data_IF_461740653808
#
_entry.id   IF_461740653808
#
_cell.length_a   1.000
_cell.length_b   1.000
_cell.length_c   1.000
_cell.angle_alpha   90.00
_cell.angle_beta   90.00
_cell.angle_gamma   90.00
#
_symmetry.space_group_name_H-M   'P 1'
#
loop_
_entity.id
_entity.type
_entity.pdbx_description
1 polymer ?
#
# COMPACT_ATOMS: atom_id res chain seq x y z
N UNK A 1 17.97 3.39 -16.84
CA UNK A 1 18.36 2.00 -16.37
C UNK A 1 18.64 1.21 -17.39
N UNK A 2 19.95 1.32 -17.70
CA UNK A 2 20.29 0.65 -18.89
C UNK A 2 20.77 -1.13 -18.56
N UNK A 3 20.24 -1.81 -18.99
CA UNK A 3 20.02 -3.60 -19.21
C UNK A 3 21.38 -3.82 -20.06
N UNK A 4 21.99 -3.86 -20.19
CA UNK A 4 23.54 -4.48 -21.16
C UNK A 4 23.72 -5.72 -20.24
N UNK A 5 23.95 -6.26 -21.07
CA UNK A 5 25.45 -7.81 -21.14
C UNK A 5 26.17 -7.47 -20.37
N UNK A 6 27.11 -8.12 -19.67
CA UNK A 6 28.35 -8.25 -18.75
C UNK A 6 29.20 -7.42 -19.67
N UNK A 7 29.33 -8.26 -20.71
CA UNK A 7 30.06 -7.84 -22.03
C UNK A 7 29.94 -6.58 -22.71
N UNK A 8 29.45 -5.68 -22.39
CA UNK A 8 28.86 -4.22 -22.66
C UNK A 8 29.60 -3.07 -21.89
N UNK A 9 30.69 -2.37 -23.08
CA UNK A 9 31.14 -0.93 -21.40
C UNK A 9 30.49 0.13 -21.92
N UNK A 10 29.83 0.62 -20.69
CA UNK A 10 29.07 1.16 -21.28
C UNK A 10 29.91 3.07 -21.41
N UNK A 11 31.35 2.87 -21.28
CA UNK A 11 32.29 4.28 -20.78
C UNK A 11 33.59 3.77 -21.16
N UNK A 12 34.32 3.11 -21.97
CA UNK A 12 35.09 2.54 -23.14
C UNK A 12 34.85 1.86 -23.37
N UNK A 13 36.34 1.51 -24.88
CA UNK A 13 35.84 0.57 -26.30
C UNK A 13 36.82 -0.59 -26.03
N UNK A 14 37.74 -0.50 -24.62
CA UNK A 14 38.26 -1.39 -24.65
C UNK A 14 38.15 -2.49 -23.43
N UNK A 15 38.87 -3.56 -23.05
CA UNK A 15 38.24 -4.44 -21.92
C UNK A 15 38.02 -3.40 -20.55
N UNK A 16 36.58 -4.20 -20.62
CA UNK A 16 36.11 -3.34 -19.20
C UNK A 16 35.75 -3.94 -17.96
N UNK A 17 36.64 -5.35 -18.11
CA UNK A 17 37.07 -6.33 -17.15
C UNK A 17 38.51 -5.99 -16.71
N UNK A 18 38.97 -5.20 -16.14
CA UNK A 18 40.25 -5.00 -16.01
C UNK A 18 40.84 -5.87 -14.91
N UNK A 19 41.95 -6.54 -15.46
CA UNK A 19 42.12 -7.44 -14.00
C UNK A 19 42.33 -7.11 -12.61
N UNK A 20 41.78 -7.87 -11.65
CA UNK A 20 41.37 -7.85 -10.52
C UNK A 20 40.35 -6.83 -9.91
N UNK A 21 39.00 -6.65 -11.09
CA UNK A 21 38.12 -6.15 -10.69
C UNK A 21 37.13 -7.51 -9.66
N UNK A 22 37.09 -7.24 -8.62
CA UNK A 22 36.27 -7.39 -7.62
C UNK A 22 34.91 -7.17 -7.67
N UNK A 23 33.66 -7.94 -7.74
CA UNK A 23 32.16 -7.98 -7.73
C UNK A 23 31.65 -8.20 -6.18
N UNK A 24 30.90 -7.62 -5.47
CA UNK A 24 30.41 -7.94 -4.67
C UNK A 24 28.80 -7.94 -4.60
N UNK A 25 28.22 -9.18 -4.12
CA UNK A 25 26.50 -8.86 -4.27
C UNK A 25 26.16 -9.38 -3.03
N UNK A 26 24.90 -8.35 -2.91
CA UNK A 26 24.14 -8.12 -1.72
C UNK A 26 22.57 -8.55 -2.15
N UNK A 27 21.81 -9.99 -1.58
CA UNK A 27 20.67 -9.50 -1.84
C UNK A 27 20.10 -9.30 -1.05
N UNK A 28 18.92 -8.11 -1.52
CA UNK A 28 18.13 -7.54 -1.12
C UNK A 28 16.57 -7.89 -0.64
N UNK A 29 16.79 -8.34 0.45
CA UNK A 29 15.13 -9.65 1.40
C UNK A 29 14.44 -8.63 2.12
N UNK A 30 13.39 -8.85 2.23
CA UNK A 30 12.29 -7.93 2.97
C UNK A 30 10.88 -8.78 2.83
N UNK A 31 10.85 -8.76 4.46
CA UNK A 31 10.05 -9.73 5.00
C UNK A 31 10.16 -11.05 4.52
N UNK A 32 11.29 -11.77 4.32
CA UNK A 32 11.23 -13.22 4.17
C UNK A 32 11.10 -13.07 2.29
N UNK A 33 10.74 -12.24 2.06
CA UNK A 33 10.98 -12.08 0.29
C UNK A 33 12.25 -11.39 -0.43
N UNK A 34 12.84 -11.96 -1.88
CA UNK A 34 13.22 -11.47 -2.07
C UNK A 34 12.95 -10.09 -3.02
N UNK A 35 13.58 -9.02 -2.66
CA UNK A 35 13.26 -7.64 -3.00
C UNK A 35 13.93 -7.16 -4.85
N UNK A 36 15.75 -7.81 -4.66
CA UNK A 36 16.49 -7.59 -5.47
C UNK A 36 17.49 -8.22 -5.13
N UNK A 37 18.97 -7.45 -6.24
CA UNK A 37 20.37 -7.32 -5.51
C UNK A 37 20.93 -6.23 -5.94
N UNK A 38 21.78 -6.00 -4.79
CA UNK A 38 22.28 -5.28 -4.94
C UNK A 38 23.85 -5.00 -5.39
N UNK A 39 24.73 -4.63 -6.59
CA UNK A 39 25.92 -5.38 -6.91
C UNK A 39 26.64 -4.09 -7.43
N UNK A 40 28.01 -4.38 -6.41
CA UNK A 40 29.23 -3.51 -6.27
C UNK A 40 30.14 -3.82 -6.70
N UNK A 41 30.91 -3.09 -7.72
CA UNK A 41 32.14 -3.44 -8.06
C UNK A 41 33.80 -2.26 -7.98
N UNK A 42 34.28 -2.96 -7.70
CA UNK A 42 35.31 -2.36 -6.96
C UNK A 42 36.79 -2.69 -7.51
N UNK A 43 38.21 -2.24 -8.10
CA UNK A 43 39.29 -2.82 -7.92
C UNK A 43 39.63 -3.48 -6.59
N UNK A 44 39.50 -2.69 -5.45
CA UNK A 44 39.96 -3.73 -4.01
C UNK A 44 39.05 -4.06 -3.38
N UNK A 45 39.62 -5.08 -2.90
CA UNK A 45 38.34 -5.96 -1.73
C UNK A 45 38.28 -4.80 -0.74
N UNK A 46 36.67 -4.62 -0.17
CA UNK A 46 36.48 -3.84 0.46
C UNK A 46 36.87 -4.09 2.25
N UNK A 47 37.41 -3.61 2.94
CA UNK A 47 37.25 -3.65 4.00
C UNK A 47 36.30 -4.75 5.10
N UNK A 48 36.55 -5.09 6.29
CA UNK A 48 35.34 -5.69 6.99
C UNK A 48 34.42 -4.78 7.26
N UNK A 49 34.89 -3.38 7.57
CA UNK A 49 34.00 -2.30 8.42
C UNK A 49 32.94 -1.86 7.21
N UNK A 50 34.01 -1.71 5.73
CA UNK A 50 33.13 -1.37 4.56
C UNK A 50 32.05 -2.14 4.17
N UNK A 51 32.19 -3.66 5.02
CA UNK A 51 31.41 -4.81 4.29
C UNK A 51 29.47 -4.39 4.87
N UNK A 52 30.17 -4.02 6.33
CA UNK A 52 29.30 -3.77 7.45
C UNK A 52 28.29 -2.96 7.14
N UNK A 53 28.40 -1.50 6.67
CA UNK A 53 28.14 -0.44 5.88
C UNK A 53 27.31 -0.67 5.22
N UNK A 54 28.01 -1.59 4.05
CA UNK A 54 26.67 -2.22 2.77
C UNK A 54 26.08 -2.87 3.12
N UNK A 55 26.34 -3.95 3.88
CA UNK A 55 25.20 -4.61 4.24
C UNK A 55 23.92 -4.24 4.76
N UNK A 56 24.42 -3.22 5.67
CA UNK A 56 23.03 -2.19 6.24
C UNK A 56 22.55 -1.05 4.96
N UNK A 57 23.12 -0.80 4.49
CA UNK A 57 22.87 -0.11 2.93
C UNK A 57 21.82 -0.53 2.41
N UNK A 58 22.62 -2.22 2.42
CA UNK A 58 21.34 -3.13 1.64
C UNK A 58 20.07 -3.47 1.95
N UNK A 59 20.20 -3.71 3.52
CA UNK A 59 18.68 -3.97 4.41
C UNK A 59 18.05 -2.26 4.07
N UNK A 60 18.44 -1.39 4.03
CA UNK A 60 18.03 -0.28 4.08
C UNK A 60 17.04 0.10 2.51
N UNK A 61 18.10 -0.45 1.82
CA UNK A 61 17.78 -0.18 0.44
C UNK A 61 16.28 -1.50 -0.07
N UNK A 62 16.52 -2.27 0.54
CA UNK A 62 15.33 -3.91 0.49
C UNK A 62 14.38 -3.24 1.50
N UNK A 63 14.31 -2.70 2.29
CA UNK A 63 13.01 -2.11 2.87
C UNK A 63 12.08 -0.54 1.63
N UNK A 64 13.01 0.00 1.10
CA UNK A 64 12.49 1.16 0.38
C UNK A 64 11.46 0.43 -0.82
N UNK A 65 12.60 -0.58 -1.21
CA UNK A 65 12.18 -1.58 -2.53
C UNK A 65 10.99 -2.22 -2.28
N UNK A 66 11.07 -2.83 -0.39
CA UNK A 66 10.14 -4.22 -0.22
C UNK A 66 8.75 -2.93 0.28
N UNK A 67 8.58 -1.74 0.02
CA UNK A 67 7.56 -1.12 0.57
C UNK A 67 6.85 -1.24 -1.32
N UNK A 68 6.38 -1.96 -1.87
CA UNK A 68 5.51 -2.33 -2.87
C UNK A 68 4.00 -2.11 -2.61
N UNK A 69 3.19 -1.65 -2.94
CA UNK A 69 1.95 -1.74 -2.91
C UNK A 69 1.45 -2.99 -2.68
N UNK A 70 0.30 -2.46 -1.65
CA UNK A 70 0.17 -4.23 -1.32
C UNK A 70 -0.53 -5.02 -2.08
N UNK A 71 0.16 -6.13 -2.32
CA UNK A 71 -0.53 -7.48 -3.25
C UNK A 71 -2.20 -7.46 -3.53
N UNK A 72 -2.35 -7.61 -4.89
CA UNK A 72 -4.05 -8.18 -4.66
C UNK A 72 -4.37 -8.70 -3.75
N UNK A 73 -3.97 -9.55 -2.84
CA UNK A 73 -4.23 -10.58 -1.71
C UNK A 73 -4.55 -9.16 -0.83
N UNK A 74 -3.35 -8.69 -0.43
CA UNK A 74 -3.21 -7.51 0.63
C UNK A 74 -4.20 -6.36 0.35
N UNK A 75 -4.54 -5.99 -0.27
CA UNK A 75 -5.51 -5.30 -0.85
C UNK A 75 -7.04 -5.74 -0.23
N UNK A 76 -7.02 -7.39 -1.05
CA UNK A 76 -8.52 -8.21 -0.78
C UNK A 76 -8.55 -7.98 1.30
N UNK A 77 -7.58 -8.38 1.94
CA UNK A 77 -7.36 -8.83 3.10
C UNK A 77 -7.60 -7.39 3.93
N UNK A 78 -6.89 -6.12 3.67
CA UNK A 78 -7.12 -5.32 4.02
C UNK A 78 -8.84 -4.41 3.82
N UNK A 79 -9.19 -4.80 3.18
CA UNK A 79 -11.03 -4.55 3.21
C UNK A 79 -11.22 -5.53 3.76
N UNK A 80 -11.37 -6.91 3.92
CA UNK A 80 -11.82 -7.67 5.22
C UNK A 80 -12.18 -7.51 6.78
N UNK A 81 -10.77 -7.07 7.27
CA UNK A 81 -10.09 -6.80 8.47
C UNK A 81 -10.82 -5.92 8.60
N UNK A 82 -11.09 -4.46 7.47
CA UNK A 82 -11.79 -3.44 7.75
C UNK A 82 -13.21 -3.84 8.55
N UNK A 83 -13.82 -4.66 7.19
CA UNK A 83 -15.15 -5.04 7.19
C UNK A 83 -15.60 -5.98 9.04
N UNK A 84 -14.59 -6.17 9.42
CA UNK A 84 -14.59 -7.64 10.43
C UNK A 84 -14.69 -6.89 11.28
N UNK A 85 -13.93 -5.27 11.85
CA UNK A 85 -13.82 -4.26 12.59
C UNK A 85 -15.47 -3.48 12.93
N UNK A 86 -16.39 -3.96 11.86
CA UNK A 86 -17.86 -3.22 11.88
C UNK A 86 -19.04 -4.05 12.97
N UNK A 87 -19.19 -3.44 13.53
CA UNK A 87 -20.32 -3.73 14.62
C UNK A 87 -21.50 -4.21 13.50
N UNK A 88 -22.83 -4.82 13.81
CA UNK A 88 -23.97 -5.71 13.31
C UNK A 88 -24.45 -4.08 12.37
N UNK A 89 -24.54 -3.36 13.43
CA UNK A 89 -25.26 -1.76 13.32
C UNK A 89 -24.65 -0.97 12.38
N UNK A 90 -22.98 -0.78 12.29
CA UNK A 90 -22.22 0.01 11.77
C UNK A 90 -22.22 -0.43 9.89
N UNK A 91 -21.97 -1.86 10.20
CA UNK A 91 -22.32 -2.48 8.63
C UNK A 91 -23.25 -2.33 7.83
N UNK A 92 -24.54 -2.22 8.49
CA UNK A 92 -25.60 -2.27 8.18
C UNK A 92 -25.96 -0.42 7.85
N UNK A 93 -25.26 0.48 8.64
CA UNK A 93 -24.79 2.06 8.15
C UNK A 93 -24.07 1.89 6.71
N UNK A 94 -23.19 0.93 6.77
CA UNK A 94 -22.22 1.49 5.95
C UNK A 94 -22.86 1.06 4.74
N UNK A 95 -23.88 -0.45 5.12
CA UNK A 95 -24.47 -0.42 3.70
C UNK A 95 -25.83 0.48 2.86
N UNK A 96 -26.27 0.97 4.10
CA UNK A 96 -27.40 2.21 3.60
C UNK A 96 -26.73 3.50 2.78
N UNK A 97 -25.86 3.74 3.51
CA UNK A 97 -24.88 4.89 2.87
C UNK A 97 -24.23 4.59 1.59
N UNK A 98 -23.71 3.24 1.16
CA UNK A 98 -22.99 3.48 -0.17
C UNK A 98 -24.26 3.03 -1.27
N UNK A 99 -25.00 2.55 -0.65
CA UNK A 99 -26.90 2.45 -1.47
C UNK A 99 -27.15 3.70 -2.03
N UNK A 100 -27.08 4.93 -1.29
CA UNK A 100 -27.78 6.02 -1.52
C UNK A 100 -26.75 6.99 -2.07
N UNK A 101 -25.34 6.26 -1.99
CA UNK A 101 -24.10 7.31 -2.83
C UNK A 101 -24.13 6.97 -4.04
N UNK A 102 -24.55 5.18 -4.69
CA UNK A 102 -24.59 4.79 -5.60
C UNK A 102 -23.69 5.25 -6.66
N UNK A 103 -22.13 4.99 -6.12
CA UNK A 103 -21.13 4.93 -6.53
C UNK A 103 -19.74 4.80 -5.62
N UNK A 104 -18.37 5.09 -6.16
CA UNK A 104 -17.23 5.05 -5.64
C UNK A 104 -16.90 6.47 -4.85
N UNK A 105 -17.67 7.52 -4.88
CA UNK A 105 -17.10 8.41 -4.34
C UNK A 105 -18.74 9.23 -4.40
N UNK A 106 -18.69 10.23 -4.01
CA UNK A 106 -19.92 11.10 -3.50
C UNK A 106 -19.88 12.06 -2.19
N UNK A 107 -21.13 12.76 -2.17
CA UNK A 107 -21.39 14.03 -0.96
C UNK A 107 -22.55 13.01 -0.16
N UNK A 108 -21.90 12.93 1.29
CA UNK A 108 -22.66 12.39 2.00
C UNK A 108 -23.56 13.33 3.40
N UNK A 109 -24.48 13.53 3.25
CA UNK A 109 -25.13 14.57 4.62
C UNK A 109 -25.84 13.52 6.02
N UNK A 110 -24.62 13.03 6.68
CA UNK A 110 -24.92 12.18 7.52
C UNK A 110 -26.20 12.01 8.54
N UNK A 111 -26.83 13.59 9.43
CA UNK A 111 -28.20 13.54 9.14
C UNK A 111 -29.14 13.30 8.24
N UNK A 112 -28.99 13.32 6.88
CA UNK A 112 -30.04 13.02 5.74
C UNK A 112 -30.37 11.46 6.09
N UNK A 113 -29.08 10.73 6.00
CA UNK A 113 -28.93 9.33 5.86
C UNK A 113 -29.37 8.54 6.80
N UNK A 114 -28.69 9.24 8.19
CA UNK A 114 -29.50 8.75 9.85
C UNK A 114 -30.61 8.49 9.72
N UNK A 115 -31.81 9.36 9.11
CA UNK A 115 -33.18 9.72 9.35
C UNK A 115 -34.22 8.86 8.09
N UNK A 116 -33.12 8.51 7.09
CA UNK A 116 -33.62 7.49 6.04
C UNK A 116 -33.74 6.04 6.14
N UNK A 117 -32.53 6.03 7.00
CA UNK A 117 -32.11 3.96 7.29
C UNK A 117 -32.18 3.86 8.75
N UNK A 118 -32.88 4.99 9.89
CA UNK A 118 -33.31 4.82 11.26
C UNK A 118 -32.21 4.59 12.10
N UNK A 119 -31.15 5.07 11.60
CA UNK A 119 -29.61 4.60 12.51
C UNK A 119 -29.46 5.78 12.90
N UNK A 120 -28.67 5.82 14.06
CA UNK A 120 -28.44 7.18 14.78
C UNK A 120 -26.65 7.74 13.77
N UNK A 121 -26.76 9.25 14.03
CA UNK A 121 -25.86 9.68 13.46
C UNK A 121 -24.15 9.19 13.86
N UNK A 122 -24.29 8.75 15.13
CA UNK A 122 -23.08 8.20 15.94
C UNK A 122 -22.60 6.78 15.08
N UNK A 123 -23.31 6.32 15.27
CA UNK A 123 -23.22 4.84 14.84
C UNK A 123 -22.75 4.89 12.94
N UNK A 124 -22.91 5.80 12.46
CA UNK A 124 -22.23 6.42 10.91
C UNK A 124 -21.20 6.72 11.53
N UNK A 125 -21.06 7.74 11.71
CA UNK A 125 -19.48 8.58 12.04
C UNK A 125 -18.69 7.58 12.73
N UNK A 126 -18.82 6.62 13.66
CA UNK A 126 -17.90 5.78 14.13
C UNK A 126 -17.89 4.80 12.76
N UNK A 127 -18.38 3.91 12.25
CA UNK A 127 -18.16 3.07 10.85
C UNK A 127 -17.02 3.95 9.83
N UNK A 128 -17.79 5.06 9.73
CA UNK A 128 -16.77 5.76 8.68
C UNK A 128 -15.26 5.86 9.06
N UNK A 129 -14.99 6.47 10.65
CA UNK A 129 -13.64 6.39 11.06
C UNK A 129 -13.10 5.27 11.15
N UNK A 130 -13.78 4.34 11.13
CA UNK A 130 -12.84 2.87 11.65
C UNK A 130 -12.68 2.25 9.58
N UNK A 131 -13.23 2.54 9.13
CA UNK A 131 -12.90 2.31 7.30
C UNK A 131 -11.70 3.71 6.92
N UNK A 132 -11.66 4.63 7.14
CA UNK A 132 -11.03 5.49 7.32
C UNK A 132 -9.99 4.89 7.81
N UNK A 133 -9.48 5.00 9.33
CA UNK A 133 -8.51 4.33 9.63
C UNK A 133 -7.77 3.21 9.15
N UNK A 134 -8.39 2.48 8.29
CA UNK A 134 -7.87 1.32 7.83
C UNK A 134 -7.80 1.52 6.38
N UNK A 135 -8.00 2.56 6.33
CA UNK A 135 -7.10 3.53 4.70
C UNK A 135 -8.63 2.93 3.41
N UNK A 136 -9.39 2.57 3.67
CA UNK A 136 -10.35 1.88 2.89
C UNK A 136 -11.20 3.27 2.04
N UNK A 137 -11.46 3.70 2.70
CA UNK A 137 -12.33 4.93 2.44
C UNK A 137 -11.46 6.02 2.78
N UNK A 138 -11.79 7.35 2.13
CA UNK A 138 -11.15 8.69 2.40
C UNK A 138 -12.43 9.68 2.95
N UNK A 139 -12.55 10.28 3.77
CA UNK A 139 -13.38 11.22 4.29
C UNK A 139 -12.68 12.78 4.15
N UNK A 140 -13.59 13.75 3.35
CA UNK A 140 -13.26 15.00 3.57
C UNK A 140 -14.72 16.09 4.01
N UNK A 141 -14.58 16.31 5.04
CA UNK A 141 -15.45 17.13 6.15
C UNK A 141 -15.69 18.67 4.69
N UNK A 142 -16.62 19.01 4.57
CA UNK A 142 -16.80 20.44 3.94
C UNK A 142 -18.11 21.52 4.58
N UNK A 143 -18.27 20.99 5.93
CA UNK A 143 -18.63 21.07 7.29
C UNK A 143 -20.61 21.34 6.65
N UNK A 144 -20.94 22.38 6.51
CA UNK A 144 -22.90 22.36 6.28
C UNK A 144 -22.94 21.55 5.03
N UNK A 145 -21.97 21.43 4.25
CA UNK A 145 -22.76 21.04 2.92
C UNK A 145 -22.55 18.97 2.86
N UNK A 146 -21.62 18.62 4.21
CA UNK A 146 -21.43 17.14 4.56
C UNK A 146 -19.80 17.10 4.19
N UNK A 147 -20.39 15.30 3.70
CA UNK A 147 -18.58 15.10 3.94
C UNK A 147 -18.70 14.23 2.31
N UNK A 148 -17.35 14.98 2.08
CA UNK A 148 -16.84 14.09 0.93
C UNK A 148 -16.26 12.86 0.97
N UNK A 149 -16.70 11.89 0.82
CA UNK A 149 -16.40 10.09 0.68
C UNK A 149 -15.63 9.98 -0.60
N UNK A 150 -14.95 9.05 -0.84
CA UNK A 150 -14.23 8.14 -1.67
C UNK A 150 -13.49 6.70 -1.21
N UNK A 151 -13.67 5.78 -2.47
CA UNK A 151 -13.28 4.50 -2.12
C UNK A 151 -11.96 4.55 -2.28
N UNK A 152 -10.85 4.13 -1.23
CA UNK A 152 -9.45 4.15 -2.23
C UNK A 152 -9.29 2.12 -2.46
N UNK A 153 -10.12 1.47 -2.55
CA UNK A 153 -9.93 0.24 -2.46
C UNK A 153 -11.28 -0.61 -3.41
N UNK A 154 -11.04 -0.44 -4.76
CA UNK A 154 -11.93 -1.01 -5.54
C UNK A 154 -13.19 -2.80 -5.60
N UNK A 155 -11.84 -3.53 -4.26
CA UNK A 155 -12.34 -4.55 -3.37
C UNK A 155 -13.65 -4.20 -2.37
N UNK A 156 -13.62 -2.97 -2.23
CA UNK A 156 -14.77 -2.90 -0.83
C UNK A 156 -16.12 -2.79 -1.39
N UNK A 157 -16.31 -2.01 -2.29
CA UNK A 157 -18.18 -2.27 -2.48
C UNK A 157 -18.26 -3.97 -3.10
N UNK A 158 -17.90 -4.51 -3.72
CA UNK A 158 -17.72 -6.15 -3.63
C UNK A 158 -17.76 -6.83 -2.55
N UNK A 159 -16.80 -7.00 -1.81
CA UNK A 159 -17.08 -7.24 -0.48
C UNK A 159 -17.81 -6.88 0.37
N UNK A 160 -18.49 -5.18 0.68
CA UNK A 160 -19.37 -5.02 1.07
C UNK A 160 -21.16 -6.03 0.99
N UNK A 161 -20.71 -5.76 -0.47
CA UNK A 161 -22.48 -6.67 -1.21
C UNK A 161 -22.37 -8.30 -0.86
N UNK A 162 -21.14 -8.52 -0.41
CA UNK A 162 -21.02 -10.01 0.01
C UNK A 162 -21.57 -10.37 1.33
N UNK A 163 -20.96 -9.36 2.00
CA UNK A 163 -21.73 -9.47 3.41
C UNK A 163 -22.86 -9.28 3.49
N UNK A 164 -23.40 -8.93 2.32
CA UNK A 164 -25.30 -8.45 2.26
C UNK A 164 -26.34 -9.81 2.05
N UNK A 165 -25.60 -10.95 1.88
CA UNK A 165 -26.80 -12.00 1.81
C UNK A 165 -26.78 -12.67 3.49
#
# INVERSE_FOLDING_TARGET
AVNLPLETCLFAEDDCFPQGLMVSLFPLLYNGEKAGNLILSRMKSFLEEELALLEMAALVAAVFMGRKEPSAAGKLANVRIALDSLSYSELAAIKGIFKELGGEEGFLVASKVADKIGITRSVIVNAMRKLESAGVVESRSLGMKGTYIKVKNGNFLTELKRRGK
#
